data_IF_670103320695
#
_entry.id   IF_670103320695
#
_cell.length_a   1.000
_cell.length_b   1.000
_cell.length_c   1.000
_cell.angle_alpha   90.00
_cell.angle_beta   90.00
_cell.angle_gamma   90.00
#
_symmetry.space_group_name_H-M   'P 1'
#
loop_
_entity.id
_entity.type
_entity.pdbx_description
1 polymer ?
#
# COMPACT_ATOMS: atom_id res chain seq x y z
N UNK A 1 -39.73 77.78 11.25
CA UNK A 1 -39.96 76.38 10.48
C UNK A 1 -39.25 75.97 9.47
N UNK A 2 -37.99 75.11 10.17
CA UNK A 2 -36.62 75.10 9.61
C UNK A 2 -36.55 73.21 9.14
N UNK A 3 -36.38 73.27 8.03
CA UNK A 3 -36.57 71.63 7.00
C UNK A 3 -35.43 70.26 7.91
N UNK A 4 -35.64 69.35 8.23
CA UNK A 4 -34.28 68.31 8.55
C UNK A 4 -34.80 67.68 7.48
N UNK A 5 -33.51 67.29 6.64
CA UNK A 5 -33.32 66.55 5.39
C UNK A 5 -32.79 65.28 6.29
N UNK A 6 -33.42 64.30 6.35
CA UNK A 6 -32.70 62.97 6.65
C UNK A 6 -31.36 62.23 5.51
N UNK A 7 -30.18 61.73 5.88
CA UNK A 7 -29.41 61.12 4.79
C UNK A 7 -28.70 59.90 5.72
N UNK A 8 -28.15 59.33 4.98
CA UNK A 8 -27.22 58.40 5.80
C UNK A 8 -27.92 56.69 6.76
N UNK A 9 -27.88 55.68 6.36
CA UNK A 9 -26.64 55.17 5.88
C UNK A 9 -26.71 53.62 5.19
N UNK A 10 -26.65 53.26 4.38
CA UNK A 10 -26.38 51.61 3.58
C UNK A 10 -24.86 51.53 3.87
N UNK A 11 -25.86 49.96 4.92
CA UNK A 11 -24.04 49.38 5.46
C UNK A 11 -23.78 47.92 4.03
N UNK A 12 -23.45 48.19 3.05
CA UNK A 12 -22.85 47.01 2.46
C UNK A 12 -21.66 46.13 3.49
N UNK A 13 -22.31 44.82 4.16
CA UNK A 13 -21.56 43.97 4.89
C UNK A 13 -20.94 43.14 3.70
N UNK A 14 -19.33 42.54 2.92
CA UNK A 14 -18.39 41.91 2.93
C UNK A 14 -18.31 40.46 3.22
N UNK A 15 -19.06 39.61 3.08
CA UNK A 15 -19.12 38.28 3.81
C UNK A 15 -18.44 37.31 3.23
N UNK A 16 -17.06 37.37 3.53
CA UNK A 16 -15.82 36.26 2.75
C UNK A 16 -16.56 35.10 2.65
N UNK A 17 -16.06 34.46 1.38
CA UNK A 17 -16.88 33.46 0.97
C UNK A 17 -15.38 32.68 1.83
N UNK A 18 -15.59 31.91 2.55
CA UNK A 18 -14.21 30.61 2.70
C UNK A 18 -15.17 29.83 1.98
N UNK A 19 -13.94 29.86 0.67
CA UNK A 19 -13.87 28.36 -0.37
C UNK A 19 -13.17 27.20 0.87
N UNK A 20 -14.04 26.16 1.65
CA UNK A 20 -14.40 24.84 1.84
C UNK A 20 -13.63 24.15 1.19
N UNK A 21 -12.30 23.75 0.80
CA UNK A 21 -12.14 22.79 -0.33
C UNK A 21 -12.63 21.46 0.40
N UNK A 22 -13.71 20.54 -0.41
CA UNK A 22 -13.59 19.24 0.12
C UNK A 22 -12.53 18.29 0.52
N UNK A 23 -11.94 18.15 1.27
CA UNK A 23 -11.11 16.64 1.19
C UNK A 23 -12.08 15.76 0.98
N UNK A 24 -11.90 15.32 -0.92
CA UNK A 24 -12.39 13.99 -0.81
C UNK A 24 -11.51 13.09 0.11
N UNK A 25 -13.15 12.96 1.34
CA UNK A 25 -11.93 11.39 2.36
C UNK A 25 -12.70 10.57 1.45
N UNK A 26 -11.37 9.16 0.93
CA UNK A 26 -11.66 8.38 0.50
C UNK A 26 -12.62 7.20 1.35
N UNK A 27 -13.34 7.02 0.74
CA UNK A 27 -14.77 6.47 1.48
C UNK A 27 -14.06 5.03 2.03
N UNK A 28 -13.06 5.35 3.02
CA UNK A 28 -12.79 4.44 3.50
C UNK A 28 -13.78 2.65 3.54
N UNK A 29 -13.80 1.95 3.60
CA UNK A 29 -14.80 0.87 3.82
C UNK A 29 -14.11 -0.54 4.69
N UNK A 30 -14.36 -1.23 5.70
CA UNK A 30 -14.14 -2.02 6.97
C UNK A 30 -14.81 -3.63 6.31
N UNK A 31 -13.64 -4.37 6.18
CA UNK A 31 -14.25 -5.84 5.88
C UNK A 31 -13.83 -6.49 7.57
N UNK A 32 -14.77 -7.26 8.04
CA UNK A 32 -14.38 -8.33 8.62
C UNK A 32 -14.26 -9.57 8.63
N UNK A 33 -13.31 -10.32 8.79
CA UNK A 33 -13.41 -11.47 8.31
C UNK A 33 -13.18 -12.73 8.96
N UNK A 34 -12.49 -14.08 8.45
CA UNK A 34 -12.17 -15.18 9.31
C UNK A 34 -11.03 -15.86 8.78
N UNK A 35 -9.83 -15.88 9.07
CA UNK A 35 -9.12 -17.07 8.44
C UNK A 35 -8.96 -18.22 8.83
N UNK A 36 -9.23 -19.06 8.28
CA UNK A 36 -9.68 -21.20 8.62
C UNK A 36 -8.40 -21.70 8.02
N UNK A 37 -7.39 -22.76 8.67
CA UNK A 37 -6.71 -24.05 7.87
C UNK A 37 -7.36 -25.18 8.88
N UNK A 38 -7.11 -25.85 7.88
CA UNK A 38 -7.47 -27.25 8.28
C UNK A 38 -7.13 -28.19 9.21
N UNK A 39 -6.00 -28.02 9.31
CA UNK A 39 -4.58 -28.62 10.20
C UNK A 39 -4.82 -28.52 11.85
N UNK A 40 -4.92 -29.53 12.93
CA UNK A 40 -5.04 -29.27 14.05
C UNK A 40 -3.61 -28.96 14.86
N UNK A 41 -3.28 -28.03 14.60
CA UNK A 41 -1.87 -27.36 14.99
C UNK A 41 -2.03 -26.23 15.72
N UNK A 42 -1.48 -26.02 16.50
CA UNK A 42 -1.24 -24.50 17.39
C UNK A 42 -0.29 -23.74 16.14
N UNK A 43 -0.54 -22.41 16.52
CA UNK A 43 0.58 -21.72 15.58
C UNK A 43 1.55 -20.97 16.64
N UNK A 44 2.70 -21.36 15.73
CA UNK A 44 4.25 -21.07 17.09
C UNK A 44 3.75 -19.02 17.28
N UNK A 45 4.32 -19.09 18.10
CA UNK A 45 4.39 -17.56 18.87
C UNK A 45 4.94 -16.63 17.75
N UNK A 46 4.73 -15.58 17.67
CA UNK A 46 5.14 -14.74 16.64
C UNK A 46 4.50 -14.75 15.00
N UNK A 47 3.31 -15.79 14.67
CA UNK A 47 2.70 -15.72 13.94
C UNK A 47 1.93 -14.54 13.51
N UNK A 48 2.22 -13.93 11.96
CA UNK A 48 2.05 -12.96 11.46
C UNK A 48 0.86 -13.38 10.62
N UNK A 49 -0.21 -12.80 10.36
CA UNK A 49 -1.49 -12.90 9.31
C UNK A 49 -1.50 -11.81 8.53
N UNK A 50 -1.64 -11.90 7.63
CA UNK A 50 -1.52 -10.91 6.03
C UNK A 50 -2.62 -11.01 5.25
N UNK A 51 -3.32 -10.32 5.10
CA UNK A 51 -4.59 -10.08 4.22
C UNK A 51 -4.70 -9.03 3.55
N UNK A 52 -5.37 -9.72 2.30
CA UNK A 52 -5.34 -7.77 1.18
C UNK A 52 -5.84 -8.35 0.31
N UNK A 53 -6.65 -7.50 -0.65
CA UNK A 53 -6.87 -7.44 -1.75
C UNK A 53 -6.96 -7.14 -2.87
N UNK A 54 -7.23 -8.00 -3.83
CA UNK A 54 -5.94 -7.81 -5.36
C UNK A 54 -7.16 -7.73 -6.38
N UNK A 55 -7.17 -6.10 -7.47
CA UNK A 55 -8.00 -6.79 -8.43
C UNK A 55 -6.91 -7.26 -9.91
N UNK A 56 -7.81 -8.85 -9.78
CA UNK A 56 -7.02 -9.51 -10.88
C UNK A 56 -7.55 -8.97 -12.01
N UNK A 57 -8.69 -7.94 -12.23
CA UNK A 57 -9.35 -7.90 -13.63
C UNK A 57 -8.14 -6.11 -14.21
N UNK A 58 -7.37 -6.18 -13.71
CA UNK A 58 -6.51 -4.80 -13.77
C UNK A 58 -5.63 -5.10 -15.42
N UNK A 59 -5.96 -4.08 -16.21
CA UNK A 59 -5.79 -4.01 -17.72
C UNK A 59 -4.74 -4.10 -18.11
N UNK A 60 -3.79 -4.15 -16.76
CA UNK A 60 -2.02 -3.81 -17.11
C UNK A 60 -1.04 -5.29 -16.24
N UNK A 61 -2.39 -6.25 -16.41
CA UNK A 61 -1.42 -7.67 -16.78
C UNK A 61 -0.52 -8.53 -15.97
N UNK A 62 -0.90 -7.85 -14.82
CA UNK A 62 -0.56 -7.79 -13.33
C UNK A 62 -1.44 -8.13 -12.48
N UNK A 63 -1.90 -8.69 -11.30
CA UNK A 63 -2.96 -7.99 -10.44
C UNK A 63 -2.50 -6.98 -9.35
N UNK A 64 -3.57 -6.11 -9.15
CA UNK A 64 -3.12 -4.68 -8.45
C UNK A 64 -3.39 -4.87 -6.90
N UNK A 65 -2.81 -4.57 -5.88
CA UNK A 65 -3.28 -4.65 -4.33
C UNK A 65 -4.04 -3.47 -4.32
N UNK A 66 -5.00 -3.10 -4.00
CA UNK A 66 -5.56 -2.24 -3.18
C UNK A 66 -5.56 -1.53 -1.43
N UNK A 67 -5.61 -2.83 -0.96
CA UNK A 67 -5.56 -2.67 -0.03
C UNK A 67 -4.72 -4.13 1.53
N UNK A 68 -3.69 -4.04 2.10
CA UNK A 68 -3.43 -5.30 3.17
C UNK A 68 -3.35 -4.54 4.48
N UNK A 69 -3.98 -5.91 4.87
CA UNK A 69 -3.71 -5.99 6.62
C UNK A 69 -3.03 -6.82 7.33
N UNK A 70 -1.73 -6.42 8.02
CA UNK A 70 -0.70 -7.09 9.14
C UNK A 70 -1.25 -7.15 10.38
N UNK A 71 -1.17 -8.14 11.22
CA UNK A 71 -1.68 -8.45 12.49
C UNK A 71 -1.07 -9.79 12.93
N UNK A 72 -0.27 -9.47 14.10
CA UNK A 72 -0.02 -10.74 14.76
C UNK A 72 -1.30 -11.33 15.58
N UNK A 73 -0.56 -12.97 15.28
CA UNK A 73 -1.79 -13.66 15.41
C UNK A 73 -1.76 -14.09 17.34
N UNK A 74 -2.82 -13.72 17.67
CA UNK A 74 -2.82 -13.67 19.20
C UNK A 74 -3.99 -14.94 19.85
N UNK A 75 -4.62 -14.96 18.74
CA UNK A 75 -5.68 -16.79 19.41
C UNK A 75 -5.03 -17.52 18.02
N UNK A 76 -5.63 -18.94 18.31
CA UNK A 76 -6.01 -19.85 17.32
C UNK A 76 -7.35 -19.48 16.46
N UNK A 77 -7.43 -20.48 15.27
CA UNK A 77 -8.16 -21.13 14.39
C UNK A 77 -9.61 -20.90 15.06
N UNK A 78 -11.11 -20.64 14.54
CA UNK A 78 -10.68 -19.42 13.33
C UNK A 78 -9.94 -18.02 13.78
N UNK A 79 -9.12 -17.60 13.06
CA UNK A 79 -8.27 -16.15 13.13
C UNK A 79 -9.28 -14.82 12.80
N UNK A 80 -9.87 -14.05 13.30
CA UNK A 80 -10.39 -13.08 13.15
C UNK A 80 -9.74 -12.35 12.34
N UNK A 81 -9.85 -11.30 11.64
CA UNK A 81 -9.01 -10.16 10.81
C UNK A 81 -10.02 -8.95 10.86
N UNK A 82 -9.66 -8.24 10.52
CA UNK A 82 -10.58 -6.85 10.08
C UNK A 82 -9.62 -5.62 9.10
N UNK A 83 -10.09 -5.86 7.64
CA UNK A 83 -8.97 -5.04 6.59
C UNK A 83 -9.77 -3.73 6.05
N UNK A 84 -9.19 -2.48 6.44
CA UNK A 84 -9.55 -1.74 5.97
C UNK A 84 -9.27 -0.97 4.83
N UNK A 85 -9.86 -0.37 3.46
CA UNK A 85 -9.83 -0.41 2.12
C UNK A 85 -10.52 0.75 1.53
N UNK A 86 -9.52 0.97 1.12
CA UNK A 86 -10.17 2.69 -0.22
C UNK A 86 -11.77 2.13 -0.66
N UNK A 87 -12.50 2.92 -1.52
CA UNK A 87 -13.85 2.81 -2.00
C UNK A 87 -12.39 2.36 -3.17
N UNK A 88 -13.87 0.72 -4.07
CA UNK A 88 -13.14 -0.04 -5.25
C UNK A 88 -13.98 0.46 -6.40
N UNK A 89 -12.53 1.15 -7.26
CA UNK A 89 -13.65 1.28 -8.45
C UNK A 89 -14.46 0.04 -9.42
N UNK A 90 -15.67 0.44 -9.72
CA UNK A 90 -16.17 -0.62 -10.60
C UNK A 90 -16.08 -1.07 -11.87
N UNK A 91 -16.00 -2.57 -11.88
CA UNK A 91 -15.77 -3.04 -12.95
C UNK A 91 -14.75 -4.14 -12.43
N UNK A 92 -13.98 -3.72 -11.28
CA UNK A 92 -12.64 -4.87 -11.08
C UNK A 92 -13.41 -6.33 -10.61
N UNK A 93 -12.40 -7.46 -10.63
CA UNK A 93 -12.43 -8.36 -10.15
C UNK A 93 -11.57 -8.57 -8.83
N UNK A 94 -11.68 -8.37 -7.84
CA UNK A 94 -11.34 -8.31 -6.42
C UNK A 94 -11.55 -10.01 -5.59
N UNK A 95 -10.48 -10.04 -5.43
CA UNK A 95 -9.91 -11.38 -4.55
C UNK A 95 -9.21 -11.33 -3.67
N UNK A 96 -10.00 -11.58 -2.34
CA UNK A 96 -8.94 -11.74 -1.24
C UNK A 96 -8.07 -12.65 -0.69
N UNK A 97 -7.07 -12.58 -0.28
CA UNK A 97 -6.07 -13.55 -0.33
C UNK A 97 -5.48 -13.44 1.25
N UNK A 98 -4.64 -14.42 1.89
CA UNK A 98 -4.01 -14.15 2.68
C UNK A 98 -2.62 -15.28 3.08
N UNK A 99 -1.85 -15.21 3.80
CA UNK A 99 -0.57 -15.38 4.07
C UNK A 99 -0.61 -15.49 5.91
N UNK A 100 -0.08 -16.96 6.23
CA UNK A 100 0.29 -16.75 7.42
C UNK A 100 1.81 -16.67 7.64
N UNK A 101 2.56 -16.41 8.55
CA UNK A 101 3.83 -16.30 8.27
C UNK A 101 4.44 -16.29 9.76
N UNK A 102 5.46 -17.12 10.01
CA UNK A 102 6.41 -17.06 10.80
C UNK A 102 7.99 -17.41 11.12
N UNK A 103 8.51 -16.15 11.43
CA UNK A 103 10.14 -16.11 11.44
C UNK A 103 10.24 -16.20 9.80
N UNK A 104 10.06 -15.31 8.64
CA UNK A 104 10.28 -15.09 7.47
C UNK A 104 9.96 -15.95 6.81
N UNK A 105 9.13 -17.64 7.39
CA UNK A 105 8.68 -18.30 6.62
C UNK A 105 7.30 -18.25 6.47
N UNK A 106 6.69 -18.81 4.95
CA UNK A 106 5.18 -18.83 4.89
C UNK A 106 4.94 -20.23 5.49
N UNK A 107 4.03 -20.55 5.92
CA UNK A 107 3.12 -21.72 6.46
C UNK A 107 1.72 -22.39 5.90
N UNK A 108 0.85 -20.95 6.06
CA UNK A 108 0.10 -20.94 5.19
C UNK A 108 -0.72 -19.43 4.37
N UNK A 109 -1.32 -20.00 3.20
CA UNK A 109 -1.57 -19.23 1.90
C UNK A 109 -3.05 -19.35 1.47
N UNK A 110 -3.63 -18.83 1.33
CA UNK A 110 -4.72 -19.24 0.55
C UNK A 110 -4.48 -19.30 -1.19
N UNK A 111 -4.89 -20.42 -1.91
CA UNK A 111 -4.86 -21.01 -2.51
C UNK A 111 -4.63 -20.25 -4.02
N UNK A 112 -4.45 -20.59 -5.21
CA UNK A 112 -3.97 -19.75 -5.97
C UNK A 112 -5.68 -19.11 -6.84
N UNK A 113 -5.17 -17.62 -7.15
CA UNK A 113 -6.76 -17.42 -7.37
C UNK A 113 -7.63 -16.37 -5.99
N UNK A 114 -7.07 -16.97 -4.69
CA UNK A 114 -7.68 -16.32 -3.67
C UNK A 114 -9.53 -16.50 -3.46
N UNK A 115 -10.02 -15.88 -2.31
CA UNK A 115 -10.97 -15.40 -2.16
C UNK A 115 -12.00 -14.39 -3.08
N UNK A 116 -13.20 -14.94 -3.12
CA UNK A 116 -14.35 -13.38 -3.97
C UNK A 116 -14.46 -12.97 -2.69
N UNK A 117 -14.25 -11.45 -2.69
CA UNK A 117 -14.33 -10.18 -1.75
C UNK A 117 -15.29 -10.24 -0.79
N UNK A 118 -16.63 -11.03 -1.76
CA UNK A 118 -17.97 -11.02 -0.76
C UNK A 118 -18.00 -12.54 -0.03
N UNK A 119 -16.89 -13.07 -0.03
CA UNK A 119 -16.79 -14.16 0.75
C UNK A 119 -16.12 -13.79 1.79
N UNK A 120 -15.94 -13.30 3.31
CA UNK A 120 -14.80 -13.11 3.89
C UNK A 120 -14.34 -14.09 4.82
N UNK A 121 -14.41 -15.45 4.25
CA UNK A 121 -13.78 -16.71 4.94
C UNK A 121 -12.78 -17.04 3.84
N UNK A 122 -12.04 -16.67 4.74
CA UNK A 122 -10.15 -17.22 3.81
C UNK A 122 -9.95 -18.75 4.30
N UNK A 123 -9.91 -19.91 3.71
CA UNK A 123 -9.72 -20.89 3.52
C UNK A 123 -8.40 -21.64 3.04
N UNK A 124 -6.99 -21.22 4.11
CA UNK A 124 -5.84 -21.35 3.98
C UNK A 124 -5.05 -22.65 3.86
N UNK A 125 -4.35 -22.96 3.20
CA UNK A 125 -3.72 -24.29 2.57
C UNK A 125 -2.12 -24.48 3.52
N UNK A 126 -1.73 -25.68 3.97
CA UNK A 126 -0.67 -25.62 4.21
C UNK A 126 0.34 -25.57 2.99
N UNK A 127 1.07 -24.08 3.28
CA UNK A 127 2.09 -23.95 1.81
C UNK A 127 4.04 -24.26 2.71
N UNK A 128 4.44 -25.84 2.49
CA UNK A 128 5.33 -26.37 3.53
C UNK A 128 6.60 -25.18 3.52
N UNK A 129 6.68 -24.26 4.68
CA UNK A 129 7.89 -23.33 5.27
C UNK A 129 8.36 -22.39 3.78
N UNK A 130 7.95 -22.28 3.04
CA UNK A 130 8.74 -21.85 1.96
C UNK A 130 9.12 -20.38 2.69
N UNK A 131 11.04 -20.17 2.25
CA UNK A 131 11.32 -19.07 3.12
C UNK A 131 10.64 -17.83 1.76
N UNK A 132 9.94 -16.90 2.55
CA UNK A 132 10.27 -15.88 1.48
C UNK A 132 10.93 -15.15 0.76
N UNK A 133 11.07 -15.20 -0.25
CA UNK A 133 12.50 -14.21 -0.65
C UNK A 133 12.41 -12.98 -0.34
N UNK A 134 13.85 -12.68 0.33
CA UNK A 134 14.10 -11.36 0.73
C UNK A 134 13.73 -10.29 -0.90
N UNK A 135 13.52 -9.35 -0.46
CA UNK A 135 13.19 -8.54 -1.11
C UNK A 135 14.01 -7.57 -2.15
N UNK A 136 14.53 -8.58 -2.58
CA UNK A 136 16.62 -8.05 -3.25
C UNK A 136 15.89 -8.27 -4.86
N UNK A 137 15.97 -7.18 -5.32
CA UNK A 137 15.90 -7.47 -7.21
C UNK A 137 15.55 -5.71 -8.07
N UNK A 138 15.40 -5.54 -9.12
CA UNK A 138 14.75 -4.44 -9.29
C UNK A 138 13.21 -4.60 -9.13
N UNK A 139 12.78 -3.26 -9.12
CA UNK A 139 11.18 -3.02 -8.99
C UNK A 139 10.86 -1.49 -9.69
N UNK A 140 9.52 -2.22 -10.21
CA UNK A 140 8.58 -0.87 -10.17
C UNK A 140 7.72 -0.54 -9.42
N UNK A 141 6.95 0.72 -8.81
CA UNK A 141 6.31 1.21 -8.35
C UNK A 141 5.14 0.80 -9.03
N UNK A 142 4.11 0.09 -8.68
CA UNK A 142 2.30 -0.25 -9.17
C UNK A 142 1.50 1.02 -8.52
N UNK A 143 1.96 1.14 -7.46
CA UNK A 143 0.58 2.16 -6.80
C UNK A 143 1.87 2.16 -5.39
N UNK A 144 1.50 3.85 -4.76
CA UNK A 144 1.72 4.40 -3.80
C UNK A 144 0.66 5.30 -3.20
N UNK A 145 0.14 5.25 -2.16
CA UNK A 145 -1.21 6.23 -1.94
C UNK A 145 -2.23 6.41 -3.26
N UNK A 146 -2.57 7.70 -3.53
CA UNK A 146 -3.66 7.45 -5.00
C UNK A 146 -2.75 7.24 -6.17
N UNK A 147 -1.22 7.43 -6.36
CA UNK A 147 -1.19 6.71 -7.41
C UNK A 147 -0.71 5.52 -7.71
N UNK A 148 -1.29 5.39 -9.11
CA UNK A 148 -1.11 4.13 -10.20
C UNK A 148 0.04 4.31 -11.32
N UNK A 149 0.97 3.70 -11.30
CA UNK A 149 1.49 3.00 -12.45
C UNK A 149 1.29 2.06 -13.66
N UNK A 150 1.65 2.08 -14.82
CA UNK A 150 1.58 0.75 -15.47
C UNK A 150 2.70 0.38 -15.42
N UNK A 151 3.21 -1.28 -15.45
CA UNK A 151 4.58 -2.01 -15.60
C UNK A 151 5.28 -1.30 -16.77
N UNK A 152 5.58 -0.38 -17.21
CA UNK A 152 6.66 -0.11 -18.56
C UNK A 152 7.93 0.49 -17.64
N UNK A 153 8.56 0.79 -18.59
CA UNK A 153 10.25 1.32 -18.61
C UNK A 153 10.30 2.50 -17.82
N UNK A 154 9.45 3.38 -18.30
CA UNK A 154 9.25 4.78 -17.55
C UNK A 154 8.55 4.99 -16.18
N UNK A 155 7.86 3.34 -15.69
CA UNK A 155 7.57 3.55 -13.90
C UNK A 155 8.33 4.29 -13.24
N UNK A 156 8.41 4.96 -12.36
CA UNK A 156 9.19 4.95 -10.90
C UNK A 156 9.41 2.84 -10.14
N UNK A 157 10.22 3.72 -9.72
CA UNK A 157 11.23 2.25 -9.63
C UNK A 157 12.69 1.87 -8.45
N UNK A 158 12.87 0.91 -7.79
CA UNK A 158 13.68 0.72 -6.67
C UNK A 158 14.36 -0.06 -7.30
N UNK A 159 15.82 -0.64 -6.92
CA UNK A 159 16.82 -1.78 -7.06
C UNK A 159 17.32 -1.75 -5.63
N UNK A 160 16.41 -2.87 -4.86
CA UNK A 160 17.21 -3.26 -3.50
C UNK A 160 17.97 -4.43 -3.83
N UNK A 161 19.96 -3.98 -3.39
CA UNK A 161 20.89 -4.81 -3.30
C UNK A 161 21.14 -5.57 -1.88
N UNK A 162 22.04 -6.66 -2.13
CA UNK A 162 21.90 -7.59 -1.06
C UNK A 162 23.22 -6.67 0.41
N UNK A 163 23.58 -5.78 -0.32
CA UNK A 163 24.70 -5.17 0.49
C UNK A 163 23.97 -3.85 1.18
N UNK A 164 22.42 -3.71 1.28
CA UNK A 164 21.95 -2.84 1.72
C UNK A 164 22.04 -1.75 1.08
N UNK A 165 22.23 -1.54 -0.06
CA UNK A 165 21.91 -0.04 -0.86
C UNK A 165 20.65 -0.51 -2.08
N UNK A 166 20.24 0.68 -1.99
CA UNK A 166 18.96 1.41 -2.67
C UNK A 166 18.95 2.07 -3.65
N UNK A 167 18.90 2.17 -4.86
CA UNK A 167 19.01 2.76 -6.29
C UNK A 167 17.61 2.82 -6.35
N UNK A 168 17.59 4.00 -7.61
CA UNK A 168 15.94 4.31 -8.30
C UNK A 168 15.62 5.52 -8.50
N UNK A 169 14.47 5.38 -9.38
CA UNK A 169 14.01 7.10 -9.66
C UNK A 169 12.89 7.10 -9.00
N UNK A 170 11.68 7.92 -8.43
CA UNK A 170 10.37 8.70 -8.73
C UNK A 170 10.06 9.08 -9.95
N UNK A 171 10.61 8.72 -11.47
CA UNK A 171 10.15 9.29 -12.62
C UNK A 171 10.71 10.36 -12.72
N UNK A 172 10.87 11.65 -11.53
CA UNK A 172 11.30 12.96 -12.08
C UNK A 172 13.18 13.14 -11.33
N UNK A 173 13.40 12.77 -10.59
CA UNK A 173 14.68 11.95 -9.67
C UNK A 173 15.56 10.92 -9.46
N UNK A 174 16.72 11.06 -9.26
CA UNK A 174 17.30 9.65 -8.94
C UNK A 174 17.42 9.67 -7.66
N UNK A 175 17.04 8.08 -7.41
CA UNK A 175 16.81 8.05 -5.60
C UNK A 175 18.13 7.40 -5.65
N UNK A 176 19.10 7.43 -4.24
CA UNK A 176 19.94 6.46 -4.12
C UNK A 176 20.03 6.71 -2.52
N UNK A 177 20.67 5.29 -1.77
CA UNK A 177 20.73 5.39 -0.51
C UNK A 177 21.16 3.81 0.33
N UNK A 178 20.09 3.79 1.40
CA UNK A 178 20.90 2.58 1.83
C UNK A 178 19.32 1.97 2.72
N UNK A 179 19.39 0.53 2.91
CA UNK A 179 18.06 0.24 4.32
C UNK A 179 18.67 -0.40 4.89
N UNK A 180 18.44 -0.91 5.79
CA UNK A 180 18.52 -2.20 6.98
C UNK A 180 17.23 -2.94 6.80
N UNK A 181 17.31 -4.41 6.76
CA UNK A 181 16.47 -5.51 6.80
C UNK A 181 16.28 -6.56 7.64
N UNK A 182 15.85 -6.83 8.49
CA UNK A 182 15.95 -7.89 9.30
C UNK A 182 14.59 -8.37 9.51
N UNK A 183 14.58 -9.92 9.12
CA UNK A 183 13.25 -10.41 8.40
C UNK A 183 12.50 -9.83 7.55
N UNK A 184 10.92 -10.05 8.24
CA UNK A 184 10.36 -8.54 7.75
C UNK A 184 10.29 -7.16 7.69
N UNK A 185 11.02 -6.79 9.09
CA UNK A 185 11.07 -5.27 9.15
C UNK A 185 12.19 -4.85 7.94
N UNK A 186 11.97 -3.84 7.59
CA UNK A 186 12.54 -3.18 6.58
C UNK A 186 12.18 -1.88 6.55
N UNK A 187 13.85 -0.40 6.81
CA UNK A 187 13.79 0.58 7.53
C UNK A 187 14.71 1.16 5.97
N UNK A 188 14.54 2.25 5.62
CA UNK A 188 15.32 3.13 4.34
C UNK A 188 16.30 4.17 5.19
N UNK A 189 17.18 4.24 5.45
CA UNK A 189 18.18 5.32 5.95
C UNK A 189 18.02 6.55 5.06
N UNK A 190 18.41 7.73 5.11
CA UNK A 190 18.14 8.79 4.82
C UNK A 190 18.70 8.74 3.14
N UNK A 191 17.51 8.61 2.41
CA UNK A 191 17.78 8.71 0.62
C UNK A 191 18.64 10.08 0.42
N UNK A 192 19.32 9.86 -0.31
CA UNK A 192 19.71 11.51 -1.23
C UNK A 192 19.17 11.34 -2.91
N UNK A 193 18.71 12.63 -3.15
CA UNK A 193 17.72 12.49 -4.46
C UNK A 193 18.51 13.86 -5.33
N UNK A 194 18.78 13.83 -6.80
CA UNK A 194 18.98 14.88 -7.35
C UNK A 194 17.62 15.81 -7.03
N UNK A 195 17.96 16.83 -8.23
CA UNK A 195 16.60 17.90 -7.98
C UNK A 195 16.74 18.69 -9.41
N UNK A 196 15.81 17.56 -9.63
CA UNK A 196 15.51 18.56 -11.92
C UNK A 196 14.38 19.30 -11.29
N UNK A 197 14.12 19.63 -11.80
CA UNK A 197 12.94 20.74 -12.38
C UNK A 197 11.91 20.01 -14.04
N UNK A 198 11.06 19.56 -12.87
CA UNK A 198 9.93 18.37 -14.13
C UNK A 198 8.35 19.45 -14.15
N UNK A 199 8.22 18.69 -15.13
CA UNK A 199 6.46 18.76 -15.21
C UNK A 199 5.66 18.93 -13.86
N UNK A 200 4.58 20.10 -13.33
CA UNK A 200 4.43 19.73 -12.30
C UNK A 200 3.44 18.39 -11.85
N UNK A 201 3.26 17.38 -12.28
CA UNK A 201 2.58 16.26 -12.84
C UNK A 201 3.74 15.35 -11.92
N UNK A 202 4.87 15.22 -12.52
CA UNK A 202 6.20 14.62 -11.79
C UNK A 202 6.77 14.79 -10.25
N UNK A 203 6.38 16.13 -10.60
CA UNK A 203 7.10 16.78 -8.69
C UNK A 203 6.15 16.56 -7.85
N UNK A 204 4.50 16.33 -8.20
CA UNK A 204 4.06 16.20 -7.15
C UNK A 204 4.09 14.46 -7.07
N UNK A 205 4.51 13.95 -7.98
CA UNK A 205 4.95 12.10 -7.96
C UNK A 205 5.88 12.18 -6.89
N UNK A 206 7.09 12.52 -7.47
CA UNK A 206 8.01 13.10 -6.72
C UNK A 206 8.15 12.70 -5.12
N UNK A 207 7.07 13.93 -4.71
CA UNK A 207 6.53 14.35 -3.13
C UNK A 207 5.73 13.20 -2.76
N UNK A 208 5.17 12.43 -3.33
CA UNK A 208 4.49 11.42 -2.48
C UNK A 208 5.58 10.29 -2.25
N UNK A 209 5.79 9.61 -3.35
CA UNK A 209 7.17 8.54 -3.11
C UNK A 209 8.64 9.09 -2.17
N UNK A 210 8.95 10.37 -2.30
CA UNK A 210 9.44 10.59 -1.46
C UNK A 210 8.98 11.00 0.24
N UNK A 211 8.53 10.90 0.26
CA UNK A 211 7.15 10.83 1.57
C UNK A 211 7.23 9.54 1.81
N UNK A 212 6.82 8.59 1.29
CA UNK A 212 6.19 7.50 1.57
C UNK A 212 7.68 6.96 2.04
N UNK A 213 8.88 6.84 1.37
CA UNK A 213 9.46 5.80 1.74
C UNK A 213 10.98 5.96 3.58
N UNK A 214 10.31 7.17 3.56
CA UNK A 214 11.04 7.17 5.05
C UNK A 214 10.09 6.81 6.15
N UNK A 215 8.79 6.03 5.78
CA UNK A 215 7.96 5.81 6.68
C UNK A 215 7.93 4.33 6.74
N UNK A 216 8.34 3.72 5.76
CA UNK A 216 8.25 2.45 5.55
C UNK A 216 9.15 1.56 7.22
N UNK A 217 8.83 0.71 7.57
CA UNK A 217 8.48 -0.27 8.41
C UNK A 217 8.71 -1.61 8.73
N UNK A 218 8.11 -2.07 7.32
CA UNK A 218 8.17 -3.37 6.78
C UNK A 218 7.88 -3.76 5.74
N UNK A 219 7.77 -5.19 5.19
CA UNK A 219 8.00 -5.39 3.64
C UNK A 219 6.98 -6.97 4.00
N UNK A 220 6.10 -7.00 2.66
CA UNK A 220 5.77 -8.62 2.66
C UNK A 220 5.82 -8.76 1.14
N UNK A 221 6.34 -10.35 0.95
CA UNK A 221 6.20 -10.78 -0.82
C UNK A 221 4.99 -11.75 -1.38
N UNK A 222 3.77 -11.44 -2.12
CA UNK A 222 3.15 -12.81 -2.28
C UNK A 222 4.40 -13.13 -4.02
N UNK A 223 4.15 -14.65 -3.89
CA UNK A 223 4.26 -15.36 -4.90
C UNK A 223 4.70 -15.11 -6.02
N UNK A 224 6.32 -14.54 -5.95
CA UNK A 224 7.14 -13.77 -6.55
C UNK A 224 6.76 -12.66 -7.19
N UNK A 225 5.50 -11.93 -6.89
CA UNK A 225 4.89 -11.37 -8.56
C UNK A 225 4.85 -9.91 -7.53
N UNK A 226 4.51 -9.97 -6.53
CA UNK A 226 4.60 -8.08 -5.61
C UNK A 226 5.59 -8.30 -4.39
N UNK A 227 6.04 -7.11 -4.46
CA UNK A 227 6.55 -6.16 -3.45
C UNK A 227 5.96 -5.50 -2.53
N UNK A 228 5.30 -5.89 -1.52
CA UNK A 228 4.61 -4.64 -0.82
C UNK A 228 5.20 -4.11 0.81
N UNK A 229 6.00 -2.69 0.69
CA UNK A 229 6.32 -2.14 1.60
C UNK A 229 5.21 -1.54 2.54
N UNK A 230 5.54 -1.42 3.66
CA UNK A 230 4.00 -0.90 4.51
C UNK A 230 4.95 0.23 5.60
N UNK A 231 4.38 1.20 5.15
CA UNK A 231 4.79 2.55 5.95
C UNK A 231 3.54 2.88 7.45
N UNK A 232 4.79 3.48 8.41
CA UNK A 232 4.02 3.18 9.53
C UNK A 232 2.89 3.98 9.91
N UNK A 233 1.83 3.59 10.16
CA UNK A 233 0.35 3.79 11.07
C UNK A 233 -0.69 4.03 9.86
N UNK A 234 -1.10 5.29 9.27
CA UNK A 234 -2.03 5.34 8.21
C UNK A 234 -1.19 5.99 6.76
N UNK A 235 -0.45 5.75 6.77
CA UNK A 235 0.48 6.36 5.58
C UNK A 235 0.49 5.11 4.89
N UNK A 236 0.10 3.88 4.28
CA UNK A 236 -0.49 2.65 3.74
C UNK A 236 0.43 1.78 3.16
N UNK A 237 0.38 1.28 2.03
CA UNK A 237 1.05 0.51 1.59
C UNK A 237 2.14 1.27 0.09
N UNK A 238 2.39 0.97 -0.34
CA UNK A 238 3.72 0.76 -1.57
C UNK A 238 3.67 -0.85 -2.39
N UNK A 239 3.06 -0.68 -3.54
CA UNK A 239 2.95 -1.56 -4.67
C UNK A 239 3.99 -1.92 -5.14
N UNK A 240 5.15 -3.20 -4.99
CA UNK A 240 5.50 -3.13 -6.48
C UNK A 240 6.05 -4.44 -7.62
N UNK A 241 6.07 -4.39 -8.69
CA UNK A 241 6.25 -5.42 -9.67
C UNK A 241 7.58 -5.75 -9.54
N UNK A 242 8.59 -7.15 -10.04
CA UNK A 242 9.38 -7.11 -10.66
C UNK A 242 9.43 -6.45 -12.32
N UNK A 243 10.89 -6.07 -12.34
CA UNK A 243 11.05 -5.09 -13.47
C UNK A 243 11.04 -5.90 -15.28
N UNK A 244 11.33 -7.43 -14.49
CA UNK A 244 12.05 -8.62 -15.57
C UNK A 244 10.19 -9.16 -15.65
N UNK A 245 9.22 -8.74 -15.35
CA UNK A 245 8.01 -10.06 -15.35
C UNK A 245 7.37 -8.93 -16.98
N UNK A 246 7.85 -10.04 -17.92
CA UNK A 246 7.32 -10.41 -19.01
C UNK A 246 7.30 -11.47 -19.38
#
# INVERSE_FOLDING_TARGET
MITIRRFALALLAAGSVLASCPAEADSMRTLHGEALYRERMALPPGAVLSVWIEDTGATHGAPLVMAEQREEIHRGVPIPYTLTYPALPSGGHYMLNAEITVEGRRLFATPDGGTPLDHPRLLLRHVAGTAIRAPYGAWRIQSVGSLHFDNTAEAPGLTLQQDGTVYGTDGCNRLMGHFTLSGQALHFLPLAMTRKACLPALMAQEQQIGAFLPSVTSWSRDSDSHLVLHGSGSVGTMVLVPQDAQ
#
